data_IF_156614915400
#
_entry.id   IF_156614915400
#
_cell.length_a   1.000
_cell.length_b   1.000
_cell.length_c   1.000
_cell.angle_alpha   90.00
_cell.angle_beta   90.00
_cell.angle_gamma   90.00
#
_symmetry.space_group_name_H-M   'P 1'
#
loop_
_entity.id
_entity.type
_entity.pdbx_description
1 polymer ?
#
# COMPACT_ATOMS: atom_id res chain seq x y z
N UNK A 1 7.58 -75.58 -62.24
CA UNK A 1 7.30 -75.45 -60.87
C UNK A 1 8.18 -74.88 -60.31
N UNK A 2 7.24 -73.91 -59.34
CA UNK A 2 7.91 -72.10 -58.67
C UNK A 2 8.53 -73.13 -57.75
N UNK A 3 10.08 -73.32 -57.50
CA UNK A 3 10.96 -73.26 -56.26
C UNK A 3 10.04 -72.78 -54.98
N UNK A 4 9.92 -73.78 -53.55
CA UNK A 4 9.84 -73.21 -52.66
C UNK A 4 10.51 -72.29 -52.08
N UNK A 5 10.47 -71.25 -51.75
CA UNK A 5 10.89 -69.70 -50.68
C UNK A 5 11.74 -70.68 -49.75
N UNK A 6 12.64 -70.24 -49.28
CA UNK A 6 13.37 -70.74 -48.12
C UNK A 6 12.66 -69.94 -46.77
N UNK A 7 12.21 -70.55 -45.99
CA UNK A 7 11.75 -69.87 -45.27
C UNK A 7 12.98 -69.65 -43.98
N UNK A 8 12.86 -68.37 -43.53
CA UNK A 8 13.86 -67.68 -42.84
C UNK A 8 13.43 -68.12 -41.44
N UNK A 9 14.11 -68.25 -40.40
CA UNK A 9 13.81 -68.92 -39.14
C UNK A 9 13.45 -67.27 -38.71
N UNK A 10 12.27 -67.82 -37.61
CA UNK A 10 11.81 -66.77 -37.25
C UNK A 10 12.39 -65.42 -36.41
N UNK A 11 13.42 -65.71 -36.04
CA UNK A 11 14.25 -64.44 -34.85
C UNK A 11 15.15 -63.62 -35.97
N UNK A 12 15.39 -63.63 -36.98
CA UNK A 12 16.17 -63.25 -37.77
C UNK A 12 15.22 -62.15 -38.86
N UNK A 13 13.98 -62.22 -38.80
CA UNK A 13 13.30 -61.45 -39.54
C UNK A 13 12.65 -60.64 -39.20
N UNK A 14 13.01 -59.99 -37.84
CA UNK A 14 12.92 -58.34 -37.62
C UNK A 14 14.21 -57.64 -38.00
N UNK A 15 15.15 -58.00 -37.55
CA UNK A 15 16.94 -57.79 -38.05
C UNK A 15 16.94 -57.08 -39.35
N UNK A 16 16.30 -58.42 -40.28
CA UNK A 16 16.72 -57.97 -41.79
C UNK A 16 15.30 -57.18 -42.29
N UNK A 17 14.35 -56.48 -41.96
CA UNK A 17 13.06 -55.81 -42.42
C UNK A 17 13.57 -54.32 -41.58
N UNK A 18 14.33 -54.21 -40.65
CA UNK A 18 14.82 -53.23 -40.14
C UNK A 18 16.25 -52.83 -41.06
N UNK A 19 17.51 -53.49 -41.52
CA UNK A 19 18.36 -53.40 -42.13
C UNK A 19 18.16 -52.74 -43.53
N UNK A 20 16.68 -53.69 -44.02
CA UNK A 20 16.36 -53.31 -45.67
C UNK A 20 15.40 -51.84 -45.15
N UNK A 21 15.15 -51.64 -44.20
CA UNK A 21 14.59 -50.10 -44.06
C UNK A 21 15.31 -49.10 -43.95
N UNK A 22 16.31 -49.59 -43.32
CA UNK A 22 17.69 -48.21 -43.16
C UNK A 22 18.64 -48.14 -44.34
N UNK A 23 18.13 -49.26 -45.72
CA UNK A 23 18.65 -49.23 -47.46
C UNK A 23 17.57 -48.27 -47.56
N UNK A 24 16.55 -47.94 -47.04
CA UNK A 24 15.64 -46.99 -47.76
C UNK A 24 14.23 -47.84 -49.13
N UNK A 25 14.12 -49.20 -48.37
CA UNK A 25 13.41 -49.89 -49.51
C UNK A 25 11.91 -50.08 -48.70
N UNK A 26 11.21 -49.73 -49.65
CA UNK A 26 9.20 -49.33 -49.30
C UNK A 26 9.31 -51.18 -48.67
N UNK A 27 8.22 -50.87 -48.14
CA UNK A 27 7.37 -52.19 -47.67
C UNK A 27 6.77 -53.22 -48.57
N UNK A 28 6.31 -53.02 -49.38
CA UNK A 28 6.18 -53.93 -50.27
C UNK A 28 7.45 -54.53 -51.34
N UNK A 29 8.97 -53.75 -51.16
CA UNK A 29 9.87 -54.45 -51.62
C UNK A 29 10.68 -55.19 -50.73
N UNK A 30 10.25 -54.99 -49.32
CA UNK A 30 10.71 -55.94 -48.30
C UNK A 30 10.22 -57.17 -48.08
N UNK A 31 8.69 -56.90 -48.65
CA UNK A 31 7.91 -58.28 -48.36
C UNK A 31 8.11 -58.89 -49.44
N UNK A 32 8.71 -58.60 -50.75
CA UNK A 32 8.98 -59.46 -51.67
C UNK A 32 9.92 -60.21 -51.15
N UNK A 33 11.43 -59.38 -50.86
CA UNK A 33 12.65 -60.24 -50.46
C UNK A 33 12.29 -60.88 -49.31
N UNK A 34 11.59 -60.84 -48.60
CA UNK A 34 11.56 -61.67 -47.48
C UNK A 34 10.46 -62.61 -47.23
N UNK A 35 9.66 -62.94 -48.66
CA UNK A 35 7.85 -63.91 -48.46
C UNK A 35 7.91 -63.02 -47.47
N UNK A 36 7.15 -62.47 -46.79
CA UNK A 36 6.47 -62.13 -45.92
C UNK A 36 5.24 -61.12 -46.47
N UNK A 37 4.19 -60.98 -45.54
CA UNK A 37 2.91 -60.40 -46.08
C UNK A 37 3.60 -58.69 -46.19
N UNK A 38 2.92 -57.79 -46.87
CA UNK A 38 3.10 -56.24 -46.54
C UNK A 38 2.77 -55.94 -45.87
N UNK A 39 1.36 -56.19 -45.19
CA UNK A 39 0.89 -55.76 -43.87
C UNK A 39 1.84 -56.22 -42.27
N UNK A 40 2.64 -57.76 -42.84
CA UNK A 40 3.60 -57.55 -41.76
C UNK A 40 5.16 -56.68 -41.72
N UNK A 41 5.58 -56.29 -43.13
CA UNK A 41 6.36 -55.34 -43.55
C UNK A 41 6.23 -54.16 -42.84
N UNK A 42 5.20 -53.74 -42.98
CA UNK A 42 4.33 -52.38 -42.22
C UNK A 42 4.29 -52.37 -40.85
N UNK A 43 3.82 -53.24 -40.34
CA UNK A 43 3.92 -53.34 -38.76
C UNK A 43 4.88 -53.40 -38.50
N UNK A 44 6.01 -53.98 -38.67
CA UNK A 44 7.85 -53.99 -38.20
C UNK A 44 8.00 -52.74 -38.65
N UNK A 45 7.56 -51.64 -39.88
CA UNK A 45 8.58 -50.45 -39.60
C UNK A 45 7.41 -49.50 -38.95
N UNK A 46 6.37 -49.02 -39.10
CA UNK A 46 5.64 -48.61 -38.04
C UNK A 46 6.38 -48.73 -36.01
N UNK A 47 6.85 -49.88 -35.91
CA UNK A 47 7.33 -50.25 -34.41
C UNK A 47 8.53 -49.64 -34.62
N UNK A 48 9.25 -50.00 -35.37
CA UNK A 48 10.28 -49.29 -35.93
C UNK A 48 10.84 -47.65 -36.16
N UNK A 49 10.03 -47.13 -36.41
CA UNK A 49 9.77 -45.47 -36.37
C UNK A 49 9.40 -44.92 -34.99
N UNK A 50 8.37 -45.96 -34.35
CA UNK A 50 7.87 -45.30 -33.33
C UNK A 50 9.08 -45.96 -32.01
N UNK A 51 9.92 -46.80 -32.37
CA UNK A 51 10.88 -46.95 -30.83
C UNK A 51 12.13 -45.77 -31.83
N UNK A 52 12.12 -45.37 -33.05
CA UNK A 52 13.11 -44.30 -33.06
C UNK A 52 13.15 -43.03 -32.73
N UNK A 53 11.64 -42.76 -33.13
CA UNK A 53 11.11 -41.57 -32.48
C UNK A 53 11.34 -41.20 -30.79
N UNK A 54 11.11 -42.47 -30.61
CA UNK A 54 11.36 -42.99 -28.97
C UNK A 54 12.90 -42.54 -28.05
N UNK A 55 13.68 -42.92 -28.65
CA UNK A 55 14.90 -42.49 -29.03
C UNK A 55 15.53 -41.56 -28.71
N UNK A 56 14.98 -41.26 -29.94
CA UNK A 56 15.65 -39.47 -30.52
C UNK A 56 15.08 -38.62 -29.32
N UNK A 57 13.56 -39.02 -28.95
CA UNK A 57 13.15 -38.21 -28.17
C UNK A 57 13.83 -37.87 -26.52
N UNK A 58 13.79 -39.17 -26.03
CA UNK A 58 14.51 -39.67 -24.87
C UNK A 58 16.37 -38.92 -25.12
N UNK A 59 17.02 -39.46 -25.93
CA UNK A 59 18.34 -38.38 -26.44
C UNK A 59 17.97 -36.55 -26.41
N UNK A 60 17.08 -35.95 -27.23
CA UNK A 60 16.88 -34.78 -27.13
C UNK A 60 16.24 -34.46 -25.44
N UNK A 61 15.85 -34.88 -24.84
CA UNK A 61 15.11 -35.11 -23.74
C UNK A 61 16.28 -35.18 -22.46
N UNK A 62 17.35 -35.61 -22.64
CA UNK A 62 18.73 -35.80 -21.96
C UNK A 62 19.56 -34.64 -22.34
N UNK A 63 19.61 -34.32 -23.74
CA UNK A 63 19.99 -32.68 -24.06
C UNK A 63 19.84 -32.12 -23.33
N UNK A 64 18.31 -31.40 -23.26
CA UNK A 64 17.77 -30.28 -22.44
C UNK A 64 18.14 -30.57 -20.61
N UNK A 65 17.90 -31.52 -20.40
CA UNK A 65 17.97 -31.83 -18.96
C UNK A 65 19.39 -31.72 -18.31
N UNK A 66 20.91 -31.71 -19.55
CA UNK A 66 22.19 -31.63 -18.96
C UNK A 66 22.47 -29.75 -19.74
N UNK A 67 21.50 -29.41 -20.40
CA UNK A 67 21.52 -27.87 -20.48
C UNK A 67 21.06 -27.43 -19.05
N UNK A 68 19.89 -27.60 -18.87
CA UNK A 68 19.48 -27.57 -17.20
C UNK A 68 20.31 -27.29 -16.33
N UNK A 69 21.02 -28.57 -15.74
CA UNK A 69 21.81 -28.82 -15.12
C UNK A 69 23.61 -27.74 -15.48
N UNK A 70 23.59 -27.77 -16.70
CA UNK A 70 24.66 -27.02 -17.13
C UNK A 70 24.49 -25.52 -17.03
N UNK A 71 23.71 -24.52 -17.18
CA UNK A 71 23.15 -23.14 -16.64
C UNK A 71 23.04 -22.97 -15.35
N UNK A 72 22.33 -24.08 -15.08
CA UNK A 72 22.23 -23.93 -13.28
C UNK A 72 23.08 -23.63 -12.28
N UNK A 73 24.53 -24.67 -12.55
CA UNK A 73 26.04 -24.74 -12.27
C UNK A 73 26.49 -23.38 -12.81
N UNK A 74 26.69 -22.79 -13.87
CA UNK A 74 26.71 -21.60 -14.57
C UNK A 74 26.31 -20.14 -13.28
N UNK A 75 25.44 -20.51 -12.18
CA UNK A 75 24.95 -20.10 -11.12
C UNK A 75 23.69 -19.09 -11.47
N UNK A 76 22.83 -19.53 -12.91
CA UNK A 76 21.57 -19.22 -12.87
C UNK A 76 20.82 -19.47 -11.87
N UNK A 77 19.48 -18.50 -11.44
CA UNK A 77 18.49 -18.69 -11.15
C UNK A 77 17.30 -20.29 -11.39
N UNK A 78 16.53 -20.73 -11.14
CA UNK A 78 15.84 -21.65 -11.58
C UNK A 78 14.89 -20.76 -12.31
N UNK A 79 14.33 -19.56 -12.65
CA UNK A 79 13.73 -18.64 -13.11
C UNK A 79 14.55 -18.55 -14.47
N UNK A 80 15.35 -17.98 -14.31
CA UNK A 80 16.46 -17.64 -15.21
C UNK A 80 16.44 -18.88 -15.87
N UNK A 81 16.99 -19.80 -15.54
CA UNK A 81 17.11 -21.49 -16.32
C UNK A 81 15.68 -21.81 -17.27
N UNK A 82 14.63 -21.67 -16.72
CA UNK A 82 13.20 -21.75 -17.34
C UNK A 82 13.17 -20.89 -18.05
N UNK A 83 13.01 -19.64 -18.25
CA UNK A 83 12.67 -18.65 -19.22
C UNK A 83 14.30 -18.77 -20.26
N UNK A 84 15.27 -19.17 -20.17
CA UNK A 84 16.10 -19.23 -21.81
C UNK A 84 16.06 -20.77 -22.15
N UNK A 85 15.53 -21.93 -21.15
CA UNK A 85 15.23 -23.36 -21.89
C UNK A 85 13.86 -23.81 -22.21
N UNK A 86 12.92 -23.00 -22.31
CA UNK A 86 11.47 -22.66 -22.66
C UNK A 86 11.01 -24.01 -21.65
N UNK A 87 11.43 -24.09 -20.53
CA UNK A 87 10.93 -25.04 -19.40
C UNK A 87 9.88 -24.65 -18.18
N UNK A 88 9.06 -25.36 -18.00
CA UNK A 88 8.31 -24.56 -16.44
C UNK A 88 9.19 -24.47 -15.28
N UNK A 89 9.16 -23.65 -14.74
CA UNK A 89 10.07 -23.61 -13.47
C UNK A 89 10.01 -24.47 -12.64
N UNK A 90 8.95 -25.70 -12.67
CA UNK A 90 8.86 -26.56 -11.77
C UNK A 90 9.32 -27.70 -12.27
N UNK A 91 9.37 -27.48 -13.90
CA UNK A 91 9.93 -28.97 -14.16
C UNK A 91 11.33 -28.90 -14.08
N UNK A 92 12.00 -27.60 -14.05
CA UNK A 92 13.55 -27.25 -14.15
C UNK A 92 13.40 -28.24 -13.05
N UNK A 93 13.09 -27.56 -11.72
CA UNK A 93 12.97 -28.14 -10.07
C UNK A 93 13.46 -29.43 -10.60
N UNK A 94 12.24 -30.47 -10.79
CA UNK A 94 12.38 -31.21 -10.26
C UNK A 94 13.63 -32.69 -11.22
N UNK A 95 13.39 -31.79 -12.37
CA UNK A 95 15.00 -32.43 -13.50
C UNK A 95 16.40 -32.38 -12.46
N UNK A 96 16.61 -31.00 -12.16
CA UNK A 96 17.44 -31.16 -11.30
C UNK A 96 17.53 -31.65 -10.20
N UNK A 97 16.51 -32.05 -9.13
CA UNK A 97 16.29 -32.71 -8.16
C UNK A 97 16.69 -34.40 -8.69
N UNK A 98 16.32 -35.01 -9.62
CA UNK A 98 16.48 -37.02 -10.15
C UNK A 98 18.08 -36.61 -10.62
N UNK A 99 18.53 -35.68 -11.66
CA UNK A 99 19.62 -35.08 -11.16
C UNK A 99 20.88 -35.17 -10.50
N UNK A 100 20.43 -35.55 -8.81
CA UNK A 100 21.06 -35.33 -7.91
C UNK A 100 21.39 -34.01 -7.40
N UNK A 101 21.25 -32.84 -8.36
CA UNK A 101 22.21 -31.34 -8.05
C UNK A 101 20.88 -30.52 -6.61
N UNK A 102 21.96 -30.46 -5.84
CA UNK A 102 21.10 -29.92 -4.68
C UNK A 102 21.00 -28.26 -4.67
N UNK A 103 19.47 -27.83 -3.72
CA UNK A 103 18.97 -26.93 -4.36
C UNK A 103 20.19 -26.01 -3.58
N UNK A 104 20.19 -25.05 -4.39
CA UNK A 104 21.07 -23.77 -3.51
C UNK A 104 19.88 -22.76 -3.01
N UNK A 105 19.56 -22.57 -1.75
CA UNK A 105 18.90 -22.21 -0.78
C UNK A 105 19.61 -20.56 -0.03
N UNK A 106 20.97 -20.73 -0.27
CA UNK A 106 21.69 -19.15 0.22
C UNK A 106 21.84 -18.51 -1.00
N UNK A 107 22.10 -17.09 -0.63
CA UNK A 107 22.35 -15.84 -1.34
C UNK A 107 24.17 -16.45 -1.83
N UNK A 108 24.54 -17.04 -0.44
CA UNK A 108 25.58 -17.51 -0.89
C UNK A 108 26.35 -18.28 -2.19
N UNK A 109 25.28 -19.28 -2.64
CA UNK A 109 26.02 -19.86 -3.30
C UNK A 109 25.29 -19.80 -4.93
N UNK A 110 24.99 -18.52 -4.90
CA UNK A 110 24.76 -17.43 -5.87
C UNK A 110 26.43 -16.59 -6.68
N UNK A 111 27.15 -17.21 -7.31
CA UNK A 111 28.46 -15.98 -7.44
C UNK A 111 28.18 -14.58 -7.78
N UNK A 112 26.76 -14.56 -8.74
CA UNK A 112 26.79 -12.68 -9.03
C UNK A 112 26.00 -12.23 -8.12
N UNK A 113 25.24 -13.17 -7.13
CA UNK A 113 25.04 -12.23 -5.97
C UNK A 113 26.22 -11.98 -4.88
N UNK A 114 26.73 -11.96 -4.89
CA UNK A 114 28.16 -12.51 -4.12
C UNK A 114 28.85 -10.88 -4.69
N UNK A 115 28.85 -10.95 -5.94
CA UNK A 115 29.40 -9.93 -6.57
C UNK A 115 29.02 -8.40 -6.52
N UNK A 116 27.35 -8.36 -6.65
CA UNK A 116 26.56 -7.66 -6.52
C UNK A 116 26.60 -6.90 -4.79
N UNK A 117 26.88 -7.67 -4.22
CA UNK A 117 26.40 -7.73 -2.61
C UNK A 117 27.84 -6.71 -2.10
N UNK A 118 29.02 -7.37 -2.86
CA UNK A 118 30.11 -6.63 -2.39
C UNK A 118 30.67 -5.30 -2.99
N UNK A 119 29.67 -5.23 -4.79
CA UNK A 119 29.56 -3.81 -4.61
C UNK A 119 28.45 -2.70 -4.27
N UNK A 120 27.39 -3.59 -3.47
CA UNK A 120 26.67 -2.87 -2.92
C UNK A 120 27.37 -2.18 -1.35
N UNK A 121 28.43 -3.18 -0.65
CA UNK A 121 29.18 -2.84 0.24
C UNK A 121 30.09 -1.23 -0.34
N UNK A 122 30.80 -1.84 -1.20
CA UNK A 122 31.34 -0.58 -1.74
C UNK A 122 30.95 0.74 -1.93
N UNK A 123 29.85 0.53 -2.53
CA UNK A 123 28.97 1.74 -2.79
C UNK A 123 29.16 2.71 -1.06
N UNK A 124 28.41 1.77 -0.56
CA UNK A 124 28.09 1.95 0.89
C UNK A 124 29.13 2.57 1.93
N UNK A 125 30.17 2.03 1.53
CA UNK A 125 31.69 2.30 2.44
C UNK A 125 32.18 3.45 1.90
N UNK A 126 31.99 4.01 0.46
CA UNK A 126 32.34 5.12 -0.32
C UNK A 126 31.20 6.42 0.37
N UNK A 127 30.53 6.13 1.00
CA UNK A 127 29.36 7.39 1.55
C UNK A 127 27.80 7.13 0.69
N UNK A 128 27.59 6.50 -0.17
CA UNK A 128 26.23 6.20 -0.73
C UNK A 128 24.75 5.98 0.53
N UNK A 129 24.43 6.41 0.19
CA UNK A 129 22.93 6.19 0.98
C UNK A 129 21.85 4.59 0.62
N UNK A 130 21.56 4.10 1.26
CA UNK A 130 20.84 2.82 1.06
C UNK A 130 20.06 2.98 -0.03
N UNK A 131 19.07 4.31 -0.08
CA UNK A 131 18.29 4.43 -1.08
C UNK A 131 19.05 4.60 -2.44
N UNK A 132 20.12 5.31 -2.40
CA UNK A 132 20.81 5.90 -3.88
C UNK A 132 21.56 4.33 -4.27
N UNK A 133 21.58 3.40 -3.44
CA UNK A 133 22.05 1.89 -3.73
C UNK A 133 20.66 1.09 -4.45
N UNK A 134 19.74 1.37 -3.63
CA UNK A 134 18.90 0.82 -4.28
C UNK A 134 18.22 1.10 -5.86
N UNK A 135 18.37 2.21 -5.57
CA UNK A 135 17.90 2.83 -7.55
C UNK A 135 19.15 2.16 -8.40
N UNK A 136 20.07 2.35 -7.70
CA UNK A 136 21.54 1.90 -8.78
C UNK A 136 21.14 0.75 -9.37
N UNK A 137 20.87 -0.33 -8.27
CA UNK A 137 21.11 -1.78 -7.86
C UNK A 137 19.79 -2.36 -8.45
N UNK A 138 19.03 -1.70 -8.87
CA UNK A 138 17.31 -2.05 -9.22
C UNK A 138 16.76 -3.24 -7.86
N UNK A 139 16.92 -2.41 -6.59
CA UNK A 139 16.55 -3.35 -5.77
C UNK A 139 15.67 -2.21 -4.28
N UNK A 140 15.10 -3.14 -3.41
CA UNK A 140 14.53 -2.10 -2.61
C UNK A 140 15.36 -1.84 -1.21
N UNK A 141 15.30 -0.50 -0.83
CA UNK A 141 15.64 -0.13 0.45
C UNK A 141 16.42 -1.40 1.27
N UNK A 142 15.16 -1.66 2.02
CA UNK A 142 15.18 -3.05 2.82
C UNK A 142 15.93 -4.35 2.22
N UNK A 143 16.04 -4.32 1.03
CA UNK A 143 16.74 -5.48 0.27
C UNK A 143 18.46 -5.04 0.70
N UNK A 144 19.27 -3.30 0.50
CA UNK A 144 19.85 -3.31 0.85
C UNK A 144 20.68 -3.71 2.03
N UNK A 145 19.72 -3.20 2.92
CA UNK A 145 19.71 -2.77 4.29
C UNK A 145 20.00 -4.39 4.25
N UNK A 146 19.12 -5.72 4.01
CA UNK A 146 19.80 -7.23 4.43
C UNK A 146 20.74 -7.54 3.07
N UNK A 147 21.18 -6.89 2.74
CA UNK A 147 22.73 -7.08 2.49
C UNK A 147 23.51 -6.58 3.34
N UNK A 148 23.71 -5.50 3.32
CA UNK A 148 24.66 -4.92 4.44
C UNK A 148 24.75 -5.27 5.62
N UNK A 149 23.61 -5.99 6.47
CA UNK A 149 23.40 -6.75 7.47
C UNK A 149 24.11 -8.18 7.65
N UNK A 150 23.95 -8.68 6.88
CA UNK A 150 24.12 -10.27 6.07
C UNK A 150 25.54 -10.13 5.78
N UNK A 151 26.40 -9.08 5.72
CA UNK A 151 27.58 -8.85 5.82
C UNK A 151 28.45 -8.14 6.39
N UNK A 152 28.03 -7.74 7.51
CA UNK A 152 28.67 -7.14 9.04
C UNK A 152 28.68 -6.14 8.81
N UNK A 153 28.19 -5.07 7.97
CA UNK A 153 28.72 -3.84 7.33
C UNK A 153 27.67 -2.92 8.74
N UNK A 154 28.17 -1.88 9.73
CA UNK A 154 28.11 -1.61 10.38
C UNK A 154 27.03 -0.21 9.60
N UNK A 155 25.26 -0.30 10.31
CA UNK A 155 24.45 0.55 9.62
C UNK A 155 24.59 1.61 10.13
N UNK A 156 24.95 2.67 9.51
CA UNK A 156 24.91 4.26 9.86
C UNK A 156 24.10 4.79 10.29
N UNK A 157 24.22 5.24 11.23
CA UNK A 157 22.94 6.04 12.33
C UNK A 157 22.36 7.23 11.42
N UNK A 158 20.89 7.71 11.59
CA UNK A 158 20.49 8.75 11.08
C UNK A 158 21.52 9.31 11.08
N UNK A 159 21.75 10.21 12.29
CA UNK A 159 23.43 11.20 12.45
C UNK A 159 24.07 11.28 11.78
N UNK A 160 24.87 10.25 11.93
CA UNK A 160 25.79 9.85 10.49
C UNK A 160 25.86 10.07 9.42
N UNK A 161 23.98 9.63 8.66
CA UNK A 161 23.80 10.25 7.32
C UNK A 161 23.48 11.53 7.17
N UNK A 162 23.52 12.19 8.66
CA UNK A 162 23.03 13.71 8.03
C UNK A 162 24.29 14.48 7.70
N UNK A 163 25.36 14.36 8.64
CA UNK A 163 26.45 14.72 8.62
C UNK A 163 27.18 14.48 6.95
N UNK A 164 27.39 13.36 6.76
CA UNK A 164 27.97 13.27 5.22
C UNK A 164 27.27 13.15 4.22
N UNK A 165 25.96 14.05 4.00
CA UNK A 165 25.04 14.30 2.60
C UNK A 165 25.85 14.81 1.67
N UNK A 166 26.60 13.94 1.11
CA UNK A 166 27.33 14.58 -0.11
C UNK A 166 26.75 14.98 -1.09
N UNK A 167 27.08 15.38 -2.14
CA UNK A 167 26.69 16.76 -3.12
C UNK A 167 25.47 16.41 -4.18
N UNK A 168 24.58 15.28 -3.62
CA UNK A 168 22.99 15.70 -3.85
C UNK A 168 22.71 16.46 -2.95
N UNK A 169 23.22 17.56 -2.38
CA UNK A 169 22.61 18.94 -1.39
C UNK A 169 22.59 19.86 -2.89
N UNK A 170 23.56 19.45 -3.87
CA UNK A 170 23.06 20.47 -4.71
C UNK A 170 21.64 20.96 -5.58
N UNK A 171 21.32 19.54 -6.06
CA UNK A 171 19.68 19.69 -6.43
C UNK A 171 18.63 20.13 -5.58
N UNK A 172 19.02 19.08 -4.31
CA UNK A 172 17.90 20.10 -2.80
C UNK A 172 18.03 20.95 -2.28
N UNK A 173 19.07 21.48 -2.44
CA UNK A 173 19.40 22.83 -2.48
C UNK A 173 18.74 24.02 -3.46
N UNK A 174 18.97 24.07 -4.90
CA UNK A 174 17.96 24.58 -5.42
C UNK A 174 16.78 23.86 -5.05
N UNK A 175 15.58 23.35 -5.21
CA UNK A 175 14.50 22.83 -4.77
C UNK A 175 14.42 23.51 -3.98
N UNK A 176 15.12 22.99 -2.65
CA UNK A 176 14.44 23.71 -1.27
C UNK A 176 14.78 25.27 -1.27
N UNK A 177 15.64 26.14 -2.07
CA UNK A 177 15.63 27.61 -2.10
C UNK A 177 14.49 28.04 -2.91
N UNK A 178 14.38 27.19 -3.83
CA UNK A 178 12.84 27.64 -4.77
C UNK A 178 11.28 27.30 -3.64
N UNK A 179 11.40 26.47 -2.98
CA UNK A 179 10.61 25.99 -1.74
C UNK A 179 10.26 27.51 -0.92
N UNK A 180 11.38 27.86 -0.28
CA UNK A 180 11.70 28.97 0.66
C UNK A 180 11.21 30.41 -0.34
N UNK A 181 11.52 30.31 -1.55
CA UNK A 181 11.09 31.49 -2.27
C UNK A 181 9.67 31.48 -2.64
N UNK A 182 9.23 30.62 -2.83
CA UNK A 182 7.61 30.78 -3.13
C UNK A 182 7.16 31.15 -1.73
N UNK A 183 7.60 30.22 -0.71
CA UNK A 183 7.12 30.50 0.68
C UNK A 183 7.33 32.09 1.28
N UNK A 184 7.99 32.69 0.88
CA UNK A 184 8.47 34.07 0.96
C UNK A 184 7.07 35.08 0.29
N UNK A 185 7.15 34.78 -0.99
CA UNK A 185 6.19 34.84 -2.20
C UNK A 185 4.40 34.91 -1.40
N UNK A 186 4.30 33.91 0.00
CA UNK A 186 3.05 34.06 0.23
C UNK A 186 2.17 32.56 -0.04
N UNK A 187 2.77 32.17 -0.74
CA UNK A 187 2.40 30.87 -1.46
C UNK A 187 2.21 30.23 0.14
N UNK A 188 0.84 29.05 0.29
CA UNK A 188 0.54 27.72 1.44
C UNK A 188 2.02 27.00 1.25
N UNK A 189 2.33 25.76 2.29
CA UNK A 189 2.87 24.67 2.35
C UNK A 189 2.25 23.77 1.47
N UNK A 190 0.97 23.59 1.25
CA UNK A 190 0.23 23.11 0.05
C UNK A 190 -0.18 23.42 -1.22
N UNK A 191 0.00 24.80 -1.20
CA UNK A 191 0.08 25.43 -2.93
C UNK A 191 1.43 24.75 -3.27
N UNK A 192 2.58 25.51 -2.82
CA UNK A 192 3.79 24.82 -2.91
C UNK A 192 4.33 22.86 -3.11
N UNK A 193 3.18 22.64 -2.20
CA UNK A 193 3.74 21.49 -2.46
C UNK A 193 2.71 20.39 -3.75
N UNK A 194 1.73 21.24 -4.20
CA UNK A 194 1.03 21.05 -4.83
C UNK A 194 1.40 21.58 -6.58
N UNK A 195 1.90 22.94 -6.39
CA UNK A 195 3.22 23.48 -7.53
C UNK A 195 4.40 23.05 -8.19
N UNK A 196 5.15 21.80 -7.40
CA UNK A 196 6.16 21.30 -7.00
C UNK A 196 5.89 19.71 -7.38
N UNK A 197 4.80 19.18 -7.06
CA UNK A 197 4.77 17.95 -7.25
C UNK A 197 5.49 17.07 -5.89
N UNK A 198 4.91 17.71 -4.85
CA UNK A 198 6.01 17.18 -3.69
C UNK A 198 4.69 17.04 -2.87
N UNK A 199 5.10 15.72 -1.99
CA UNK A 199 4.49 16.54 -0.65
C UNK A 199 4.64 17.17 0.50
N UNK A 200 3.31 17.89 0.79
CA UNK A 200 3.66 18.72 1.99
C UNK A 200 4.69 18.40 3.05
N UNK A 201 4.94 17.30 3.70
CA UNK A 201 6.08 17.10 4.80
C UNK A 201 7.71 17.22 3.77
N UNK A 202 7.87 17.11 2.45
CA UNK A 202 9.10 17.53 2.01
C UNK A 202 9.11 19.30 1.62
N UNK A 203 8.44 19.94 1.53
CA UNK A 203 7.97 21.10 1.65
C UNK A 203 7.94 21.86 3.32
N UNK A 204 7.69 21.06 4.36
CA UNK A 204 7.65 21.35 5.73
C UNK A 204 9.24 21.45 5.66
N UNK A 205 10.04 20.26 5.88
CA UNK A 205 11.23 19.83 5.82
C UNK A 205 12.19 20.69 5.48
N UNK A 206 12.20 21.14 3.81
CA UNK A 206 12.92 21.80 3.23
C UNK A 206 13.19 23.57 3.93
N UNK A 207 11.52 23.60 4.69
CA UNK A 207 11.61 25.07 5.28
C UNK A 207 12.70 25.23 6.68
N UNK A 208 11.73 23.60 7.28
CA UNK A 208 12.70 24.13 8.71
C UNK A 208 14.29 23.61 8.30
N UNK A 209 14.89 23.19 7.51
CA UNK A 209 16.08 23.18 7.14
C UNK A 209 16.52 24.14 6.71
N UNK A 210 16.04 25.17 6.05
CA UNK A 210 16.59 26.46 5.88
C UNK A 210 16.11 27.41 6.74
N UNK A 211 15.81 26.92 8.23
CA UNK A 211 15.82 28.16 8.81
C UNK A 211 14.89 29.23 8.85
N UNK A 212 13.25 28.65 7.95
CA UNK A 212 12.65 29.77 7.10
C UNK A 212 11.05 29.50 8.33
N UNK A 213 10.89 30.79 9.48
CA UNK A 213 9.88 30.03 10.43
C UNK A 213 8.84 30.41 9.46
N UNK A 214 7.72 28.88 10.28
CA UNK A 214 6.84 28.68 9.77
C UNK A 214 5.58 29.39 10.30
N UNK A 215 4.60 30.20 9.28
CA UNK A 215 3.56 31.03 9.24
C UNK A 215 2.33 29.74 9.81
N UNK A 216 2.03 30.52 10.83
CA UNK A 216 0.51 30.08 11.73
C UNK A 216 -0.21 29.30 10.64
N UNK A 217 -1.03 28.43 10.75
CA UNK A 217 -2.16 27.95 9.69
C UNK A 217 -2.99 28.82 9.79
N UNK A 218 -3.34 29.99 10.55
CA UNK A 218 -4.36 31.13 10.36
C UNK A 218 -4.25 32.12 9.33
N UNK A 219 -2.21 32.26 9.08
CA UNK A 219 -2.33 33.43 8.44
C UNK A 219 -2.32 33.13 7.08
N UNK A 220 -2.97 32.12 6.45
CA UNK A 220 -3.10 31.33 5.53
C UNK A 220 -4.77 31.79 5.03
N UNK A 221 -4.72 32.83 4.18
CA UNK A 221 -6.62 32.35 3.67
C UNK A 221 -6.80 31.24 3.05
N UNK A 222 -7.56 30.96 3.65
CA UNK A 222 -7.71 29.21 3.09
C UNK A 222 -8.87 29.67 1.82
N UNK A 223 -8.37 29.13 0.52
CA UNK A 223 -9.45 29.31 -0.65
C UNK A 223 -10.68 29.15 -0.13
N UNK A 224 -11.38 29.74 -0.98
CA UNK A 224 -12.96 29.40 -0.77
C UNK A 224 -13.23 28.33 -1.41
N UNK A 225 -13.65 27.33 -1.05
CA UNK A 225 -13.96 26.37 -1.16
C UNK A 225 -15.46 26.11 -2.33
N UNK A 226 -15.83 25.36 -2.54
CA UNK A 226 -17.35 25.52 -3.82
C UNK A 226 -18.36 25.56 -2.67
N UNK A 227 -18.17 24.44 -1.50
CA UNK A 227 -18.59 24.74 -0.54
C UNK A 227 -18.79 25.92 0.79
N UNK A 228 -18.22 26.33 0.90
CA UNK A 228 -18.22 27.40 1.65
C UNK A 228 -18.33 28.31 1.25
N UNK A 229 -18.45 28.69 -0.35
CA UNK A 229 -18.96 29.54 -0.96
C UNK A 229 -20.68 29.54 -0.89
N UNK A 230 -21.14 28.62 -1.46
CA UNK A 230 -22.20 27.86 -1.51
C UNK A 230 -23.04 27.82 0.70
N UNK A 231 -22.67 27.92 1.55
CA UNK A 231 -22.93 28.28 2.38
C UNK A 231 -23.04 29.54 2.74
N UNK A 232 -21.88 30.48 2.24
CA UNK A 232 -21.76 31.66 3.00
C UNK A 232 -23.16 32.46 1.97
N UNK A 233 -23.19 31.97 0.49
CA UNK A 233 -24.34 32.25 0.01
C UNK A 233 -25.32 32.27 0.34
N UNK A 234 -25.57 30.90 1.27
CA UNK A 234 -26.87 30.58 2.03
C UNK A 234 -27.25 31.60 3.36
N UNK A 235 -26.16 31.32 3.90
CA UNK A 235 -26.45 31.96 5.42
C UNK A 235 -26.49 33.74 5.27
N UNK A 236 -25.82 34.62 4.02
CA UNK A 236 -26.37 35.95 3.34
C UNK A 236 -28.25 35.51 2.84
N UNK A 237 -28.46 35.01 2.49
CA UNK A 237 -29.83 34.83 1.96
C UNK A 237 -30.78 34.63 3.60
N UNK A 238 -30.83 33.93 4.15
CA UNK A 238 -30.96 34.03 5.47
C UNK A 238 -30.69 35.13 6.94
N UNK A 239 -29.58 36.07 6.73
CA UNK A 239 -29.58 36.53 7.81
C UNK A 239 -29.83 37.97 7.90
N UNK A 240 -31.23 38.46 6.54
CA UNK A 240 -32.25 39.36 6.97
C UNK A 240 -33.62 38.49 8.18
N UNK A 241 -33.82 37.51 8.04
CA UNK A 241 -34.43 36.90 8.66
C UNK A 241 -34.30 36.44 10.57
N UNK A 242 -32.85 36.37 10.44
CA UNK A 242 -32.03 36.48 11.86
C UNK A 242 -32.85 37.64 12.91
N UNK A 243 -32.84 38.90 12.51
CA UNK A 243 -32.85 40.13 13.11
C UNK A 243 -34.73 40.01 13.40
N UNK A 244 -35.29 39.65 12.44
CA UNK A 244 -36.58 40.29 11.96
C UNK A 244 -37.71 39.15 12.49
N UNK A 245 -37.43 37.99 12.90
CA UNK A 245 -38.29 36.64 13.04
C UNK A 245 -38.13 36.45 14.14
N UNK A 246 -39.39 36.15 14.68
CA UNK A 246 -38.99 35.25 16.33
C UNK A 246 -38.56 33.81 15.83
N UNK A 247 -38.15 33.12 16.33
CA UNK A 247 -37.68 31.44 16.48
C UNK A 247 -36.98 31.08 15.57
N UNK A 248 -36.47 32.12 14.61
CA UNK A 248 -34.84 31.63 13.65
C UNK A 248 -33.96 31.44 14.43
N UNK A 249 -33.41 30.43 15.24
CA UNK A 249 -32.10 30.65 15.34
C UNK A 249 -30.46 29.83 15.07
N UNK A 250 -29.51 30.29 14.99
CA UNK A 250 -28.70 29.36 14.24
C UNK A 250 -28.26 28.24 14.70
N UNK A 251 -28.64 27.45 15.56
CA UNK A 251 -29.22 26.31 15.25
C UNK A 251 -29.86 25.52 13.94
N UNK A 252 -31.46 26.44 14.45
CA UNK A 252 -32.31 25.98 12.74
C UNK A 252 -31.37 26.34 11.84
N UNK A 253 -30.68 27.64 11.80
CA UNK A 253 -30.17 27.63 10.18
C UNK A 253 -28.52 26.23 9.40
N UNK A 254 -28.64 25.88 11.00
CA UNK A 254 -27.52 24.74 10.82
C UNK A 254 -28.39 23.82 10.44
N UNK A 255 -28.62 23.07 10.94
CA UNK A 255 -29.93 22.23 10.40
C UNK A 255 -30.62 22.31 9.36
N UNK A 256 -31.03 23.58 8.99
CA UNK A 256 -31.59 23.74 7.17
C UNK A 256 -30.35 23.44 6.63
N UNK A 257 -28.87 23.70 7.10
CA UNK A 257 -28.26 23.69 5.82
C UNK A 257 -27.16 22.71 5.74
N UNK A 258 -27.58 21.45 7.01
CA UNK A 258 -26.73 20.49 7.69
C UNK A 258 -25.07 20.79 7.44
N UNK A 259 -25.15 21.93 8.34
CA UNK A 259 -23.60 22.29 9.14
C UNK A 259 -23.55 22.28 10.46
N UNK A 260 -22.84 22.58 10.89
CA UNK A 260 -22.72 22.71 12.31
C UNK A 260 -23.15 24.54 12.94
N UNK A 261 -24.06 24.78 14.36
CA UNK A 261 -24.08 26.09 14.51
C UNK A 261 -22.55 26.95 14.60
N UNK A 262 -21.65 26.24 14.71
CA UNK A 262 -20.33 27.54 14.73
C UNK A 262 -19.67 27.76 13.05
N UNK A 263 -20.43 26.65 12.45
CA UNK A 263 -20.46 26.98 10.80
C UNK A 263 -21.13 28.30 10.41
N UNK A 264 -22.04 28.29 11.13
CA UNK A 264 -23.24 29.50 10.78
C UNK A 264 -23.16 30.52 11.33
N UNK A 265 -22.38 30.40 12.82
CA UNK A 265 -21.91 31.84 13.26
C UNK A 265 -20.43 32.50 12.85
N UNK A 266 -19.98 31.89 12.62
CA UNK A 266 -18.22 32.00 11.69
C UNK A 266 -19.01 32.85 10.28
N UNK A 267 -19.82 32.47 9.65
CA UNK A 267 -20.41 33.05 8.35
C UNK A 267 -21.57 34.41 8.37
N UNK A 268 -22.29 34.42 9.77
CA UNK A 268 -22.61 35.04 10.23
C UNK A 268 -21.38 36.49 10.65
N UNK A 269 -20.76 36.40 11.47
CA UNK A 269 -19.85 36.89 11.79
C UNK A 269 -19.20 37.59 10.78
N UNK A 270 -18.44 36.93 9.77
CA UNK A 270 -18.28 37.58 8.37
C UNK A 270 -18.59 38.38 7.36
N UNK A 271 -20.08 38.21 7.33
CA UNK A 271 -21.45 39.26 7.15
C UNK A 271 -21.47 40.51 7.73
N UNK A 272 -20.94 40.56 9.23
CA UNK A 272 -21.13 41.53 9.81
C UNK A 272 -22.84 41.46 10.74
N UNK A 273 -23.54 40.41 10.46
CA UNK A 273 -24.69 40.03 11.32
C UNK A 273 -24.56 39.89 12.90
N UNK A 274 -24.56 41.08 13.83
CA UNK A 274 -24.68 40.19 15.35
C UNK A 274 -25.10 39.59 15.97
N UNK A 275 -24.95 38.73 16.27
CA UNK A 275 -25.46 37.16 16.75
C UNK A 275 -26.47 37.63 17.93
N UNK A 276 -27.36 37.17 18.08
CA UNK A 276 -28.09 36.94 19.12
C UNK A 276 -27.91 36.63 19.81
N UNK A 277 -27.76 37.29 21.69
CA UNK A 277 -27.28 36.44 22.71
C UNK A 277 -27.46 35.62 23.16
N UNK A 278 -27.31 34.62 23.66
CA UNK A 278 -27.62 33.01 23.64
C UNK A 278 -27.09 32.30 22.96
N UNK A 279 -26.71 32.63 20.89
CA UNK A 279 -27.31 31.81 20.12
C UNK A 279 -25.71 31.10 20.13
N UNK A 280 -25.01 30.78 20.78
CA UNK A 280 -23.94 30.13 20.45
C UNK A 280 -22.45 30.31 21.77
N UNK A 281 -22.48 31.10 23.11
CA UNK A 281 -21.91 30.90 24.00
C UNK A 281 -23.06 30.56 25.08
N UNK A 282 -23.01 29.91 25.51
CA UNK A 282 -23.96 29.61 27.06
C UNK A 282 -22.90 30.54 28.04
N UNK A 283 -24.37 31.71 28.61
CA UNK A 283 -23.31 32.61 29.50
C UNK A 283 -23.07 31.54 30.74
N UNK A 284 -21.94 31.94 30.52
CA UNK A 284 -20.98 31.11 31.80
C UNK A 284 -21.62 31.12 33.10
N UNK A 285 -21.73 29.82 33.28
CA UNK A 285 -22.80 29.16 34.95
C UNK A 285 -21.93 30.06 35.91
N UNK A 286 -22.33 30.91 36.62
CA UNK A 286 -21.53 31.50 37.51
C UNK A 286 -21.96 30.62 38.79
N UNK A 287 -21.02 30.52 39.98
CA UNK A 287 -20.98 29.76 41.32
C UNK A 287 -22.19 29.91 41.68
N UNK A 288 -23.12 30.91 41.75
CA UNK A 288 -24.79 31.61 42.63
C UNK A 288 -25.52 30.98 41.32
N UNK A 289 -25.16 30.73 40.17
CA UNK A 289 -26.29 29.62 39.03
C UNK A 289 -26.00 28.07 39.32
N UNK A 290 -24.72 27.71 39.67
CA UNK A 290 -24.58 26.40 40.13
C UNK A 290 -25.46 25.89 41.12
N UNK A 291 -25.13 26.79 42.65
CA UNK A 291 -25.74 26.55 43.79
C UNK A 291 -27.48 26.60 43.54
N UNK A 292 -27.86 27.52 42.70
CA UNK A 292 -29.67 27.58 41.77
C UNK A 292 -29.54 26.14 41.51
N UNK A 293 -29.36 26.04 40.55
CA UNK A 293 -29.37 25.18 39.26
C UNK A 293 -29.73 23.88 40.45
N UNK A 294 -28.32 23.20 41.49
CA UNK A 294 -28.41 22.39 42.06
C UNK A 294 -29.67 22.20 43.51
N UNK A 295 -29.84 23.36 43.94
CA UNK A 295 -31.21 23.59 44.03
C UNK A 295 -32.81 23.17 43.63
N UNK A 296 -32.58 23.53 42.56
CA UNK A 296 -33.98 22.92 41.73
C UNK A 296 -33.73 21.48 41.50
N UNK A 297 -32.33 21.31 41.18
CA UNK A 297 -32.23 19.69 40.93
C UNK A 297 -32.72 18.51 42.02
N UNK A 298 -32.64 19.31 43.41
CA UNK A 298 -32.87 18.78 44.38
C UNK A 298 -34.36 18.59 44.84
N UNK A 299 -35.50 19.62 44.37
CA UNK A 299 -37.21 19.60 44.09
C UNK A 299 -37.87 18.81 43.39
N UNK A 300 -38.71 18.36 44.26
CA UNK A 300 -39.57 17.51 43.51
C UNK A 300 -40.19 18.06 42.59
N UNK A 301 -39.99 17.87 41.24
CA UNK A 301 -41.04 18.74 40.15
C UNK A 301 -40.98 18.66 39.20
N UNK A 302 -39.16 19.59 39.08
CA UNK A 302 -38.73 19.84 37.89
C UNK A 302 -37.84 19.34 36.99
N UNK A 303 -38.32 19.69 35.62
CA UNK A 303 -37.36 18.44 34.95
C UNK A 303 -36.13 19.56 34.29
N UNK A 304 -35.22 18.51 33.73
CA UNK A 304 -33.85 18.72 33.15
C UNK A 304 -33.90 20.38 32.00
N UNK A 305 -35.43 20.45 31.59
CA UNK A 305 -35.91 21.21 30.33
C UNK A 305 -35.93 22.41 30.85
N UNK A 306 -36.67 22.59 31.77
CA UNK A 306 -37.28 24.01 33.06
C UNK A 306 -36.05 24.59 33.56
N UNK A 307 -35.23 23.60 34.01
CA UNK A 307 -34.06 24.04 34.86
C UNK A 307 -33.01 24.63 33.76
N UNK A 308 -32.83 24.14 32.16
CA UNK A 308 -31.82 24.43 31.58
C UNK A 308 -32.95 26.11 30.80
N UNK A 309 -34.45 26.18 30.31
CA UNK A 309 -34.58 27.68 29.90
C UNK A 309 -34.31 28.55 31.05
N UNK A 310 -35.16 28.48 32.61
CA UNK A 310 -34.62 29.19 33.53
C UNK A 310 -33.51 29.98 33.84
N UNK A 311 -32.65 29.15 33.23
CA UNK A 311 -30.73 29.89 33.15
C UNK A 311 -30.49 30.07 32.11
N UNK A 312 -30.88 30.01 31.34
CA UNK A 312 -29.98 29.47 29.59
C UNK A 312 -29.10 29.36 29.51
N UNK A 313 -29.24 27.64 29.64
CA UNK A 313 -28.07 26.91 29.68
C UNK A 313 -28.23 25.50 28.70
N UNK A 314 -27.93 25.05 28.47
CA UNK A 314 -27.98 23.79 27.80
C UNK A 314 -28.62 22.16 28.94
N UNK A 315 -29.56 21.65 28.25
CA UNK A 315 -29.78 20.18 29.17
C UNK A 315 -28.65 19.48 29.69
N UNK A 316 -27.61 19.19 28.22
CA UNK A 316 -26.75 18.73 28.67
C UNK A 316 -25.54 19.37 30.02
N UNK A 317 -25.67 20.76 29.93
CA UNK A 317 -24.75 21.40 31.00
C UNK A 317 -25.54 21.08 32.65
N UNK A 318 -26.96 21.27 32.38
CA UNK A 318 -27.55 20.40 33.46
C UNK A 318 -27.40 19.07 34.10
N UNK A 319 -27.34 18.53 32.76
CA UNK A 319 -27.00 16.61 33.22
C UNK A 319 -25.45 16.83 33.90
N UNK A 320 -24.51 17.43 33.34
CA UNK A 320 -22.99 17.10 33.65
C UNK A 320 -22.88 18.15 35.39
N UNK A 321 -23.76 18.89 35.28
CA UNK A 321 -24.00 19.30 36.63
C UNK A 321 -24.18 18.77 37.61
N UNK A 322 -25.83 17.66 37.34
CA UNK A 322 -26.57 16.65 37.95
C UNK A 322 -25.49 15.64 38.42
N UNK A 323 -24.71 15.01 37.45
CA UNK A 323 -24.00 13.90 38.10
C UNK A 323 -22.64 14.66 38.58
N UNK A 324 -22.34 15.57 38.62
CA UNK A 324 -20.92 16.12 39.39
C UNK A 324 -20.00 16.29 38.89
N UNK A 325 -20.24 15.68 37.10
CA UNK A 325 -19.15 16.09 36.17
C UNK A 325 -18.51 17.66 36.20
N UNK A 326 -19.46 18.41 36.20
CA UNK A 326 -18.90 19.82 36.23
C UNK A 326 -19.51 20.38 37.62
N UNK A 327 -18.87 21.51 38.38
CA UNK A 327 -19.37 22.37 39.22
C UNK A 327 -19.03 21.33 40.81
N UNK A 328 -18.37 20.48 40.78
CA UNK A 328 -18.49 19.81 42.05
C UNK A 328 -17.83 20.18 43.32
N UNK A 329 -17.29 21.23 43.06
CA UNK A 329 -16.62 22.32 44.30
C UNK A 329 -18.08 22.99 45.05
N UNK A 330 -19.05 23.23 44.16
CA UNK A 330 -20.17 23.58 44.71
C UNK A 330 -20.44 22.61 45.44
N UNK A 331 -20.80 22.61 47.01
CA UNK A 331 -21.73 21.93 47.94
C UNK A 331 -23.48 21.76 47.22
N UNK A 332 -23.74 20.17 47.76
CA UNK A 332 -25.08 19.98 47.01
C UNK A 332 -26.08 20.45 48.06
N UNK A 333 -27.07 21.12 48.24
CA UNK A 333 -28.07 21.22 49.24
C UNK A 333 -28.49 20.30 50.02
N UNK A 334 -28.32 20.60 51.43
CA UNK A 334 -28.58 19.21 52.59
C UNK A 334 -27.44 17.93 52.10
N UNK A 335 -26.43 18.31 51.71
CA UNK A 335 -25.60 17.41 51.09
C UNK A 335 -25.89 16.37 50.18
N UNK A 336 -27.24 16.65 50.01
CA UNK A 336 -28.31 14.93 49.15
C UNK A 336 -27.51 15.23 47.23
N UNK A 337 -26.78 14.88 46.73
CA UNK A 337 -26.56 14.60 45.34
C UNK A 337 -28.31 14.28 44.70
N UNK A 338 -27.93 14.51 43.44
CA UNK A 338 -28.82 14.34 42.53
C UNK A 338 -29.10 12.67 42.20
N UNK A 339 -30.48 12.19 42.62
CA UNK A 339 -30.18 11.02 41.97
C UNK A 339 -31.32 10.58 40.98
N UNK A 340 -30.78 9.98 39.82
CA UNK A 340 -31.50 10.09 38.28
C UNK A 340 -32.82 9.15 39.00
N UNK A 341 -34.28 10.00 38.46
CA UNK A 341 -35.80 9.12 38.32
C UNK A 341 -35.46 7.72 37.64
N UNK A 342 -35.76 6.87 38.27
CA UNK A 342 -36.21 6.00 36.95
C UNK A 342 -37.75 6.08 36.39
N UNK A 343 -37.80 6.16 35.19
CA UNK A 343 -38.65 6.30 34.50
C UNK A 343 -39.94 5.42 34.70
N UNK A 344 -40.45 6.01 35.94
CA UNK A 344 -42.02 5.52 35.80
C UNK A 344 -42.84 4.54 34.70
N UNK A 345 -42.41 3.51 34.20
CA UNK A 345 -43.24 2.96 33.23
C UNK A 345 -44.74 3.04 33.79
N UNK A 346 -45.34 4.41 32.82
CA UNK A 346 -46.71 4.24 33.35
C UNK A 346 -47.64 2.89 32.45
#
# INVERSE_FOLDING_TARGET
MPRPKPRHPPRDRGRRVAEYFDRGLSPDAVAAILGITVTTARRSFAARVARSSTARDLAEKRRRDDEIVRLYRKGLTLTQVAAQTGTPLESVRLRLIKRGVPRRTKAADFPHLRERDERMERLYRRGLGTGDIATREGLTIGGVRKVLVQRRVPMRTTTQMRDRALPHDKRRSTRDRTIAALYREGLSSAGIAHRLNLSGGIVLYALDRLGVPRRASSDYPKPETKRSAWIRTQVAKLAPTYDTGPGTSTGDFARKLGVTQGTVQKYMHALGVKLRPGSGRTTPITEVDARRIKRLLSSPGTTFREIAEAHGVTISCISSIAVGETWARVPWPKGRKYVRRRAVRA
#
